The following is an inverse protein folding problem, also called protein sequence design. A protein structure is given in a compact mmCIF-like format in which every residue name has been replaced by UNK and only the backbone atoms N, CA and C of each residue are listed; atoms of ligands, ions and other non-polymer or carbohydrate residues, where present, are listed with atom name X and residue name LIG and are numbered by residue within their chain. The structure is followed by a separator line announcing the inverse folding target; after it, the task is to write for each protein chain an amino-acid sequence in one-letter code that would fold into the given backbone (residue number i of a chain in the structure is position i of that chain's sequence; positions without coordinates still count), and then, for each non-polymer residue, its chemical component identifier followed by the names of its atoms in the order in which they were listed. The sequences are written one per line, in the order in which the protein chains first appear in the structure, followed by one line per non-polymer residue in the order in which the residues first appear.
data_IF_248415153009
#
_entry.id   IF_248415153009
#
_cell.length_a   1.000
_cell.length_b   1.000
_cell.length_c   1.000
_cell.angle_alpha   90.00
_cell.angle_beta   90.00
_cell.angle_gamma   90.00
#
_symmetry.space_group_name_H-M   'P 1'
#
loop_
_entity.id
_entity.type
_entity.pdbx_description
1 polymer ?
#
# COMPACT_ATOMS: atom_id res chain seq x y z
N UNK A 1 10.05 5.47 12.41
CA UNK A 1 10.20 5.69 10.77
C UNK A 1 11.00 5.08 10.11
N UNK A 2 12.85 5.00 10.90
CA UNK A 2 13.30 4.65 10.53
C UNK A 2 13.11 3.22 9.65
N UNK A 3 13.19 2.38 10.26
CA UNK A 3 12.51 0.69 9.96
C UNK A 3 11.27 1.00 8.16
N UNK A 4 10.71 1.68 8.09
CA UNK A 4 10.01 2.13 7.36
C UNK A 4 10.49 2.43 5.92
N UNK A 5 11.51 3.25 6.47
CA UNK A 5 11.95 4.41 5.20
C UNK A 5 12.90 3.28 4.88
N UNK A 6 13.93 1.76 5.10
CA UNK A 6 14.57 1.33 4.88
C UNK A 6 13.51 0.13 3.85
N UNK A 7 11.96 -0.57 4.46
CA UNK A 7 11.04 -1.37 4.17
C UNK A 7 10.79 -0.33 2.46
N UNK A 8 10.50 0.64 2.37
CA UNK A 8 10.15 1.87 1.47
C UNK A 8 11.21 1.33 0.07
N UNK A 9 12.44 1.71 0.63
CA UNK A 9 13.80 1.81 -0.09
C UNK A 9 13.93 0.19 -0.96
N UNK A 10 14.08 -0.57 -0.04
CA UNK A 10 14.30 -2.03 -0.36
C UNK A 10 13.56 -2.11 -1.40
N UNK A 11 11.96 -1.87 -1.04
CA UNK A 11 10.59 -2.24 -2.06
C UNK A 11 11.24 -1.63 -3.40
N UNK A 12 11.30 -0.47 -3.19
CA UNK A 12 11.77 0.30 -4.52
C UNK A 12 12.94 -0.25 -5.12
N UNK A 13 13.84 -0.89 -4.98
CA UNK A 13 15.38 -1.26 -5.44
C UNK A 13 15.06 -2.63 -5.82
N UNK A 14 13.96 -3.31 -5.54
CA UNK A 14 13.75 -4.56 -5.58
C UNK A 14 13.06 -4.88 -6.55
N UNK A 15 13.72 -5.93 -7.71
CA UNK A 15 13.06 -6.03 -9.14
C UNK A 15 11.70 -6.82 -8.94
N UNK A 16 10.25 -6.09 -9.35
CA UNK A 16 9.28 -6.82 -9.26
C UNK A 16 8.60 -6.59 -8.02
N UNK A 17 9.25 -5.74 -6.97
CA UNK A 17 8.15 -5.28 -5.51
C UNK A 17 7.90 -3.93 -6.47
N UNK A 18 6.66 -3.45 -4.86
CA UNK A 18 5.69 -2.80 -5.30
C UNK A 18 5.66 -1.68 -3.83
N UNK A 19 5.52 -0.40 -3.97
CA UNK A 19 5.02 0.23 -2.67
C UNK A 19 3.03 0.78 -2.99
N UNK A 20 2.68 0.58 -2.14
CA UNK A 20 1.12 0.28 -2.37
C UNK A 20 0.91 1.57 -1.20
N UNK A 21 0.15 2.46 -1.09
CA UNK A 21 -0.57 3.83 -0.53
C UNK A 21 -2.16 3.36 -0.48
N UNK A 22 -2.61 2.88 0.60
CA UNK A 22 -4.33 2.74 0.89
C UNK A 22 -4.76 4.10 1.54
N UNK A 23 -6.01 4.55 1.06
CA UNK A 23 -6.49 5.10 2.17
C UNK A 23 -8.07 5.54 1.56
N UNK A 24 -8.84 6.27 2.40
CA UNK A 24 -10.28 6.30 1.84
C UNK A 24 -10.77 7.82 2.10
N UNK A 25 -11.55 8.25 0.70
CA UNK A 25 -12.04 9.32 1.10
C UNK A 25 -10.86 10.87 0.77
N UNK A 26 -10.13 11.69 1.27
CA UNK A 26 -9.49 12.59 1.28
C UNK A 26 -7.76 11.27 1.35
N UNK A 27 -7.72 10.71 2.25
CA UNK A 27 -6.16 9.83 2.09
C UNK A 27 -6.46 9.41 1.16
N UNK A 28 -7.36 8.53 0.19
CA UNK A 28 -7.15 8.28 -0.65
C UNK A 28 -6.85 8.86 -2.07
N UNK A 29 -7.76 9.93 -2.40
CA UNK A 29 -7.09 10.91 -2.84
C UNK A 29 -5.93 11.26 -2.96
N UNK A 30 -5.46 11.58 -1.80
CA UNK A 30 -3.91 12.04 -1.56
C UNK A 30 -3.07 10.98 -2.17
N UNK A 31 -3.41 9.43 -1.71
CA UNK A 31 -2.67 8.38 -1.81
C UNK A 31 -2.45 8.38 -3.77
N UNK A 32 -3.55 8.43 -4.43
CA UNK A 32 -3.39 9.09 -6.19
C UNK A 32 -2.72 10.17 -6.30
N UNK A 33 -3.06 11.13 -5.99
CA UNK A 33 -1.71 12.53 -6.05
C UNK A 33 -0.63 12.24 -5.93
N UNK A 34 0.31 11.18 -4.41
CA UNK A 34 1.22 11.09 -4.65
C UNK A 34 1.76 10.26 -5.95
N UNK A 35 0.90 9.54 -6.08
CA UNK A 35 1.19 8.36 -7.26
C UNK A 35 1.36 9.25 -8.47
N UNK A 36 0.51 9.95 -8.88
CA UNK A 36 0.23 10.62 -10.30
C UNK A 36 0.89 11.83 -10.45
N UNK A 37 0.72 12.76 -9.39
CA UNK A 37 1.71 14.11 -9.22
C UNK A 37 3.31 13.93 -8.72
N UNK A 38 3.49 13.47 -7.96
CA UNK A 38 4.64 13.31 -7.19
C UNK A 38 5.66 11.98 -8.03
N UNK A 39 4.89 11.25 -7.58
CA UNK A 39 5.88 9.72 -7.85
C UNK A 39 6.22 9.52 -9.72
N UNK A 40 5.07 9.34 -10.38
CA UNK A 40 4.90 9.58 -11.79
C UNK A 40 5.11 10.81 -12.92
N UNK A 41 5.35 11.60 -12.30
CA UNK A 41 5.72 13.01 -12.70
C UNK A 41 7.42 13.41 -12.59
N UNK A 42 7.73 12.48 -11.51
CA UNK A 42 9.09 12.99 -11.41
C UNK A 42 10.04 12.17 -12.30
N UNK A 43 9.51 10.97 -12.38
CA UNK A 43 10.41 10.04 -13.43
C UNK A 43 9.90 10.71 -14.83
N UNK A 44 9.04 10.92 -15.18
CA UNK A 44 8.90 11.32 -16.74
C UNK A 44 9.82 12.77 -16.95
N UNK A 45 9.69 13.75 -15.80
CA UNK A 45 10.75 14.38 -15.89
C UNK A 45 11.68 14.45 -16.14
N UNK A 46 12.32 13.88 -15.68
CA UNK A 46 13.90 12.63 -15.23
C UNK A 46 14.17 11.74 -16.37
N UNK A 47 13.69 11.82 -17.57
CA UNK A 47 13.45 10.67 -18.24
C UNK A 47 14.98 10.21 -18.81
N UNK A 48 16.48 10.43 -18.54
CA UNK A 48 17.34 10.34 -18.65
C UNK A 48 17.70 9.16 -17.18
N UNK A 49 17.53 10.06 -15.90
CA UNK A 49 17.21 8.86 -15.12
C UNK A 49 17.03 7.84 -15.00
N UNK A 50 15.44 7.98 -15.51
CA UNK A 50 14.71 6.94 -15.45
C UNK A 50 15.15 5.55 -16.67
N UNK A 51 15.78 5.94 -17.94
CA UNK A 51 16.72 4.75 -18.38
C UNK A 51 17.38 4.40 -18.04
N UNK A 52 17.99 4.71 -16.96
CA UNK A 52 19.29 4.21 -16.72
C UNK A 52 18.71 3.35 -15.76
N UNK A 53 18.18 3.83 -14.33
CA UNK A 53 17.40 3.42 -13.32
C UNK A 53 16.24 2.22 -13.61
N UNK A 54 15.29 2.10 -15.35
CA UNK A 54 14.91 1.16 -15.25
C UNK A 54 15.68 -0.07 -15.95
N UNK A 55 16.83 0.48 -16.66
CA UNK A 55 17.45 -0.95 -17.47
C UNK A 55 18.55 -1.77 -16.30
N UNK A 56 18.69 -0.91 -15.44
CA UNK A 56 19.03 -1.36 -14.11
C UNK A 56 18.56 -2.41 -13.14
N UNK A 57 17.17 -2.39 -13.09
CA UNK A 57 16.14 -3.15 -11.98
C UNK A 57 15.29 -3.48 -13.31
N UNK A 58 15.14 -3.49 -14.42
CA UNK A 58 14.33 -4.19 -14.87
C UNK A 58 12.74 -3.70 -14.47
N UNK A 59 12.86 -3.23 -13.93
CA UNK A 59 10.90 -2.49 -13.94
C UNK A 59 11.06 -1.08 -14.42
N UNK A 60 9.69 -0.87 -14.73
CA UNK A 60 9.20 0.65 -15.04
C UNK A 60 8.91 1.35 -13.74
N UNK A 61 9.90 2.29 -13.50
CA UNK A 61 9.20 3.05 -11.92
C UNK A 61 8.23 3.96 -12.23
N UNK A 62 7.78 4.02 -13.17
CA UNK A 62 6.53 4.90 -13.15
C UNK A 62 5.25 4.02 -12.32
N UNK A 63 5.40 2.32 -12.52
CA UNK A 63 4.71 1.33 -11.25
C UNK A 63 5.11 1.39 -10.39
N UNK A 64 6.43 1.54 -9.38
CA UNK A 64 7.02 1.19 -8.48
C UNK A 64 5.86 1.54 -7.22
N UNK A 65 5.03 2.76 -7.34
CA UNK A 65 4.26 3.36 -6.91
C UNK A 65 2.92 3.35 -6.82
N UNK A 66 2.02 2.65 -5.78
CA UNK A 66 0.66 2.55 -6.33
C UNK A 66 -0.04 3.82 -5.45
N UNK A 67 -0.88 4.12 -5.55
CA UNK A 67 -2.10 4.73 -4.84
C UNK A 67 -3.15 4.25 -4.98
N UNK A 68 -3.65 3.85 -3.38
CA UNK A 68 -5.20 3.37 -3.89
C UNK A 68 -6.37 3.66 -3.04
N UNK A 69 -7.66 4.32 -3.30
CA UNK A 69 -8.62 4.69 -2.81
C UNK A 69 -9.73 3.54 -2.61
N UNK A 70 -10.01 3.67 -1.69
CA UNK A 70 -11.11 2.76 -1.01
C UNK A 70 -12.25 2.98 -2.27
N UNK A 71 -13.02 1.50 -2.56
CA UNK A 71 -13.92 1.66 -3.73
C UNK A 71 -13.35 1.97 -4.97
N UNK A 72 -11.90 1.93 -5.25
CA UNK A 72 -11.02 2.06 -6.65
C UNK A 72 -11.02 3.69 -7.04
N UNK A 73 -11.09 3.20 -8.22
CA UNK A 73 -10.75 4.74 -9.27
C UNK A 73 -12.43 5.23 -9.24
N UNK A 74 -13.11 4.76 -9.55
CA UNK A 74 -14.85 5.01 -9.31
C UNK A 74 -15.17 5.85 -8.15
N UNK A 75 -14.86 5.70 -7.33
CA UNK A 75 -14.42 6.21 -5.77
C UNK A 75 -14.23 8.08 -6.64
N UNK A 76 -12.85 8.29 -7.22
CA UNK A 76 -12.83 9.58 -7.34
C UNK A 76 -13.72 10.41 -8.26
N UNK A 77 -14.91 9.77 -8.59
CA UNK A 77 -16.44 10.04 -9.35
C UNK A 77 -17.29 10.82 -8.40
N UNK A 78 -17.25 9.58 -7.85
CA UNK A 78 -18.91 9.01 -7.10
C UNK A 78 -18.41 8.64 -5.98
N UNK A 79 -19.22 9.52 -5.17
CA UNK A 79 -18.14 8.68 -3.42
C UNK A 79 -19.38 6.92 -3.34
N UNK A 80 -18.43 6.29 -3.13
CA UNK A 80 -19.20 4.86 -2.88
C UNK A 80 -19.31 4.69 -0.87
N UNK A 81 -20.75 5.49 -0.50
CA UNK A 81 -21.43 5.33 0.78
C UNK A 81 -21.39 4.02 1.07
N UNK A 82 -20.84 3.79 2.34
CA UNK A 82 -20.75 2.37 3.05
C UNK A 82 -19.07 1.48 3.01
N UNK A 83 -18.66 1.64 2.39
CA UNK A 83 -17.28 1.14 2.06
C UNK A 83 -16.75 1.22 2.41
N UNK A 84 -16.60 2.45 3.05
CA UNK A 84 -15.70 2.95 4.44
C UNK A 84 -15.77 1.86 5.62
N UNK A 85 -16.36 1.03 5.80
CA UNK A 85 -17.23 0.61 6.66
C UNK A 85 -16.55 -0.58 6.66
N UNK A 86 -16.09 -1.30 5.50
CA UNK A 86 -16.40 -2.65 5.32
C UNK A 86 -14.76 -2.96 5.01
N UNK A 87 -14.67 -3.98 6.17
CA UNK A 87 -13.06 -4.25 6.40
C UNK A 87 -12.76 -5.36 5.03
N UNK A 88 -13.57 -6.09 4.55
CA UNK A 88 -13.52 -7.15 3.38
C UNK A 88 -13.00 -6.03 1.71
N UNK A 89 -13.21 -4.88 1.78
CA UNK A 89 -12.91 -4.15 0.74
C UNK A 89 -11.18 -4.01 0.86
N UNK A 90 -10.89 -3.65 1.95
CA UNK A 90 -9.20 -3.70 2.02
C UNK A 90 -8.70 -5.14 1.58
N UNK A 91 -9.21 -6.48 1.78
CA UNK A 91 -8.92 -7.50 1.07
C UNK A 91 -8.92 -7.49 0.36
N UNK A 92 -10.34 -7.29 -1.18
CA UNK A 92 -10.21 -7.21 -2.26
C UNK A 92 -9.68 -6.77 -3.05
N UNK A 93 -9.14 -5.34 -2.35
CA UNK A 93 -8.05 -4.59 -3.31
C UNK A 93 -7.06 -4.97 -3.44
N UNK A 94 -6.56 -5.71 -2.21
CA UNK A 94 -5.17 -6.19 -2.15
C UNK A 94 -4.85 -7.33 -3.06
N UNK A 95 -6.11 -8.02 -3.13
CA UNK A 95 -6.15 -9.22 -4.28
C UNK A 95 -5.65 -8.80 -5.67
N UNK A 96 -7.02 -7.58 -5.73
CA UNK A 96 -6.84 -7.22 -7.20
C UNK A 96 -5.53 -6.69 -7.41
N UNK A 97 -5.16 -6.13 -6.69
CA UNK A 97 -3.73 -5.49 -6.73
C UNK A 97 -2.48 -6.07 -6.85
N UNK A 98 -2.64 -7.52 -6.64
CA UNK A 98 -1.87 -9.21 -6.83
C UNK A 98 -0.68 -8.37 -5.87
N UNK A 99 -0.86 -8.05 -4.51
CA UNK A 99 -0.01 -7.47 -3.60
C UNK A 99 0.85 -8.98 -2.75
N UNK A 100 2.07 -8.82 -2.56
CA UNK A 100 2.51 -9.57 -2.66
C UNK A 100 3.48 -9.52 -1.48
N UNK A 101 4.25 -10.80 -0.45
CA UNK A 101 5.38 -10.99 0.02
C UNK A 101 6.91 -10.02 -0.21
N UNK A 102 6.99 -9.36 0.69
CA UNK A 102 8.05 -7.82 0.15
C UNK A 102 7.49 -6.78 -0.90
N UNK A 103 6.35 -7.12 -0.71
CA UNK A 103 5.90 -5.22 -1.44
C UNK A 103 5.90 -5.00 0.07
N UNK A 104 5.15 -3.05 0.25
CA UNK A 104 5.42 -2.71 1.06
C UNK A 104 3.66 -2.00 1.07
N UNK A 105 2.89 -2.04 1.76
CA UNK A 105 1.74 -1.57 2.08
C UNK A 105 1.51 -0.82 2.98
N UNK A 106 1.39 0.60 3.09
CA UNK A 106 1.10 1.96 3.58
C UNK A 106 -0.36 2.61 3.75
N UNK A 107 -0.94 2.53 5.05
CA UNK A 107 -2.09 2.79 5.17
C UNK A 107 -2.49 3.98 5.83
N UNK A 108 -2.99 4.62 5.13
CA UNK A 108 -3.24 6.03 5.78
C UNK A 108 -4.74 6.67 6.14
N UNK A 109 -4.78 6.87 7.13
CA UNK A 109 -6.31 7.36 7.35
C UNK A 109 -6.20 8.39 8.82
N UNK A 110 -6.83 9.18 9.05
CA UNK A 110 -6.93 10.45 9.63
C UNK A 110 -7.32 9.67 11.31
N UNK A 111 -8.40 9.25 11.81
CA UNK A 111 -8.27 9.07 12.72
C UNK A 111 -7.84 7.46 12.97
N UNK A 112 -7.33 6.98 12.60
CA UNK A 112 -6.86 5.17 12.51
C UNK A 112 -8.61 4.56 12.87
N UNK A 113 -9.66 5.06 12.42
CA UNK A 113 -11.21 4.63 12.67
C UNK A 113 -11.22 3.77 11.46
N UNK A 114 -11.02 4.29 9.88
CA UNK A 114 -11.37 3.76 8.82
C UNK A 114 -11.65 2.02 7.97
N UNK A 115 -12.68 1.53 8.56
CA UNK A 115 -12.84 0.23 8.13
C UNK A 115 -11.91 -0.60 6.97
N UNK A 116 -12.26 -0.05 6.15
CA UNK A 116 -11.74 -1.10 5.08
C UNK A 116 -10.18 -0.43 4.88
N UNK A 117 -9.22 0.20 5.32
CA UNK A 117 -7.88 0.77 5.64
C UNK A 117 -8.00 -0.21 6.48
N UNK A 118 -7.91 -0.27 7.17
CA UNK A 118 -7.40 -1.61 8.65
C UNK A 118 -7.88 -2.65 8.12
N UNK A 119 -8.58 -3.13 6.86
CA UNK A 119 -9.31 -4.85 6.78
C UNK A 119 -7.79 -4.45 5.53
N UNK A 120 -7.01 -3.25 4.95
CA UNK A 120 -6.00 -3.74 3.91
C UNK A 120 -4.90 -4.05 5.05
N UNK A 121 -4.51 -3.44 6.01
CA UNK A 121 -3.19 -4.18 7.06
C UNK A 121 -3.36 -5.28 7.42
N UNK A 122 -5.08 -5.98 8.07
CA UNK A 122 -5.26 -7.21 8.38
C UNK A 122 -5.27 -8.14 7.56
N UNK A 123 -5.28 -7.84 6.14
CA UNK A 123 -5.75 -8.83 5.09
C UNK A 123 -4.14 -9.44 4.88
N UNK A 124 -3.21 -8.38 4.58
CA UNK A 124 -1.88 -8.67 4.02
C UNK A 124 -1.28 -8.47 5.43
N UNK A 125 -1.45 -9.23 6.61
CA UNK A 125 -1.28 -9.65 8.01
C UNK A 125 -1.24 -11.17 7.72
N UNK A 126 -2.68 -11.13 7.11
CA UNK A 126 -2.89 -12.76 7.38
C UNK A 126 -2.44 -13.66 6.03
N UNK A 127 -2.47 -12.94 4.73
CA UNK A 127 -1.65 -13.49 4.08
C UNK A 127 -0.34 -13.71 3.76
N UNK A 128 0.33 -12.68 4.15
CA UNK A 128 1.59 -12.59 3.65
C UNK A 128 2.54 -12.78 5.30
N UNK A 129 1.80 -12.85 6.34
CA UNK A 129 2.67 -12.96 7.93
C UNK A 129 3.34 -11.66 8.29
N UNK A 130 3.64 -11.34 9.46
CA UNK A 130 4.78 -11.17 10.15
C UNK A 130 6.22 -12.07 9.79
N UNK A 131 6.79 -12.50 9.65
CA UNK A 131 7.79 -13.48 9.70
C UNK A 131 7.89 -13.99 10.83
N UNK A 132 7.16 -14.96 11.40
CA UNK A 132 7.00 -15.21 12.93
C UNK A 132 7.91 -15.60 14.13
N UNK A 133 9.45 -15.27 13.17
CA UNK A 133 10.95 -14.91 14.20
C UNK A 133 10.48 -13.49 14.97
N UNK A 134 10.21 -12.71 14.25
CA UNK A 134 10.49 -11.10 15.39
C UNK A 134 9.04 -10.35 15.87
N UNK A 135 8.52 -11.69 16.57
CA UNK A 135 7.00 -11.06 17.37
C UNK A 135 7.33 -12.03 18.42
N UNK A 136 7.01 -11.59 19.70
CA UNK A 136 6.77 -12.64 20.89
C UNK A 136 5.41 -13.39 20.96
N UNK A 137 5.44 -14.33 21.65
CA UNK A 137 4.41 -15.05 22.00
C UNK A 137 3.24 -14.24 22.54
N UNK A 138 3.57 -13.26 23.21
CA UNK A 138 2.44 -12.62 23.97
C UNK A 138 1.95 -11.33 22.94
N UNK A 139 2.67 -11.28 22.34
CA UNK A 139 2.26 -10.15 21.04
C UNK A 139 1.37 -10.77 20.17
N UNK A 140 1.57 -12.06 19.55
CA UNK A 140 0.76 -12.84 18.78
C UNK A 140 -0.45 -13.24 20.15
N UNK A 141 -0.28 -13.18 20.74
CA UNK A 141 -1.62 -13.52 21.44
C UNK A 141 -2.78 -12.52 21.64
N UNK A 142 -1.94 -11.15 21.67
CA UNK A 142 -2.63 -9.59 21.98
C UNK A 142 -3.33 -9.61 20.80
N UNK A 143 -3.13 -9.52 19.25
CA UNK A 143 -3.35 -9.09 17.99
C UNK A 143 -4.22 -9.92 17.42
N UNK A 144 -3.80 -11.55 18.39
CA UNK A 144 -5.32 -12.42 17.98
C UNK A 144 -6.47 -12.08 18.39
N UNK A 145 -6.10 -11.91 19.71
CA UNK A 145 -7.40 -11.45 20.72
C UNK A 145 -8.33 -10.37 20.31
N UNK A 146 -7.63 -9.09 19.30
CA UNK A 146 -8.21 -8.22 18.83
C UNK A 146 -8.73 -8.34 17.73
N UNK A 147 -8.41 -9.87 17.00
CA UNK A 147 -9.06 -10.02 15.67
C UNK A 147 -10.23 -10.89 15.39
N UNK A 148 -10.55 -11.15 16.62
CA UNK A 148 -12.15 -11.70 17.03
C UNK A 148 -13.02 -10.87 17.55
#
# INVERSE_FOLDING_TARGET
MEQASQAIERALVTPGRKVYIYGCGSTGRLAKQIESETWKQFWRRNASLTTRVEAALGDKMGDKVIGELTGGDRALVNALEGFEDLLVIGDLQLQENHVKKGDVVIAVTEGGETSSVIGTILAAWRQYGLDREDISAEERAELSAEAQ
#
